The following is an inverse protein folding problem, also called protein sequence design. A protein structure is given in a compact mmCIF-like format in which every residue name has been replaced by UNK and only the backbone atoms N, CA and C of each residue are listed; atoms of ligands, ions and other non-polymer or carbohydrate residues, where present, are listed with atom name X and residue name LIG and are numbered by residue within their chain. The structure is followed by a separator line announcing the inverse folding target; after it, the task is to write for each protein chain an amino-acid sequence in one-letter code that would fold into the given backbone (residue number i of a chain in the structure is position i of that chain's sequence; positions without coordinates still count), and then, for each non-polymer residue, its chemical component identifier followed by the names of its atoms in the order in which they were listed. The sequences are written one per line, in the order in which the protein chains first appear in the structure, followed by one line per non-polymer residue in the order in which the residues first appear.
data_IF_526888855094
#
_entry.id   IF_526888855094
#
_cell.length_a   1.000
_cell.length_b   1.000
_cell.length_c   1.000
_cell.angle_alpha   90.00
_cell.angle_beta   90.00
_cell.angle_gamma   90.00
#
_symmetry.space_group_name_H-M   'P 1'
#
loop_
_entity.id
_entity.type
_entity.pdbx_description
1 polymer ?
#
# COMPACT_ATOMS: atom_id res chain seq x y z
N UNK A 1 21.48 22.35 -22.40
CA UNK A 1 21.23 20.85 -22.14
C UNK A 1 21.01 20.11 -23.12
N UNK A 2 21.57 18.59 -23.73
CA UNK A 2 21.20 17.89 -24.76
C UNK A 2 19.94 17.55 -24.49
N UNK A 3 18.99 16.92 -25.34
CA UNK A 3 17.34 16.70 -25.11
C UNK A 3 17.57 15.12 -24.61
N UNK A 4 18.44 14.43 -24.77
CA UNK A 4 18.69 13.26 -24.15
C UNK A 4 18.93 13.53 -22.29
N UNK A 5 20.16 14.51 -22.31
CA UNK A 5 20.22 14.81 -20.89
C UNK A 5 18.89 15.44 -19.78
N UNK A 6 17.97 16.02 -20.60
CA UNK A 6 16.97 16.41 -19.89
C UNK A 6 15.96 15.40 -19.38
N UNK A 7 15.59 14.46 -20.65
CA UNK A 7 14.96 13.45 -20.51
C UNK A 7 15.62 12.14 -19.48
N UNK A 8 16.67 12.53 -19.57
CA UNK A 8 17.36 11.14 -18.17
C UNK A 8 16.96 11.75 -16.73
N UNK A 9 16.54 13.47 -16.75
CA UNK A 9 16.40 13.96 -15.34
C UNK A 9 15.08 13.97 -15.40
N UNK A 10 14.05 13.93 -16.10
CA UNK A 10 12.74 14.07 -16.47
C UNK A 10 12.25 12.64 -15.57
N UNK A 11 13.05 11.47 -15.95
CA UNK A 11 12.61 9.98 -15.48
C UNK A 11 13.32 9.84 -14.19
N UNK A 12 14.25 10.17 -13.66
CA UNK A 12 14.68 10.43 -12.29
C UNK A 12 13.81 11.28 -11.66
N UNK A 13 13.44 12.19 -11.66
CA UNK A 13 12.32 13.13 -11.43
C UNK A 13 10.82 12.45 -10.74
N UNK A 14 10.44 11.29 -12.33
CA UNK A 14 9.29 11.05 -12.10
C UNK A 14 9.33 9.47 -11.23
N UNK A 15 11.12 8.69 -10.74
CA UNK A 15 10.56 7.93 -10.02
C UNK A 15 10.67 8.53 -8.39
N UNK A 16 11.34 9.45 -8.11
CA UNK A 16 11.73 10.19 -7.24
C UNK A 16 10.16 10.54 -6.59
N UNK A 17 9.36 11.16 -7.58
CA UNK A 17 7.74 11.23 -7.23
C UNK A 17 7.19 10.45 -6.54
N UNK A 18 7.43 9.18 -7.27
CA UNK A 18 6.61 7.95 -6.95
C UNK A 18 7.11 7.25 -5.68
N UNK A 19 8.12 7.13 -5.38
CA UNK A 19 9.13 6.47 -4.26
C UNK A 19 8.62 7.54 -2.96
N UNK A 20 8.41 9.38 -3.29
CA UNK A 20 7.85 10.68 -2.04
C UNK A 20 6.52 9.45 -1.98
N UNK A 21 5.89 9.53 -2.99
CA UNK A 21 3.85 9.32 -3.02
C UNK A 21 3.76 7.74 -1.88
N UNK A 22 4.96 6.98 -2.26
CA UNK A 22 4.69 5.67 -1.57
C UNK A 22 4.79 6.06 -0.26
N UNK A 23 6.09 6.64 0.36
CA UNK A 23 6.51 6.94 1.28
C UNK A 23 5.13 7.58 2.26
N UNK A 24 4.55 8.80 1.87
CA UNK A 24 3.39 8.99 2.37
C UNK A 24 2.06 8.18 2.24
N UNK A 25 1.94 7.10 1.68
CA UNK A 25 1.16 5.86 1.82
C UNK A 25 1.58 5.20 2.73
N UNK A 26 3.16 4.34 3.02
CA UNK A 26 3.23 3.91 3.89
C UNK A 26 3.21 4.75 5.80
N UNK A 27 3.96 6.20 5.68
CA UNK A 27 3.69 6.58 6.61
C UNK A 27 1.86 6.93 6.92
N UNK A 28 1.06 6.89 6.31
CA UNK A 28 -0.61 6.41 6.37
C UNK A 28 -0.82 5.74 7.14
N UNK A 29 -0.36 4.30 6.63
CA UNK A 29 -0.30 3.30 6.74
C UNK A 29 0.16 3.21 8.45
N UNK A 30 1.45 3.60 8.76
CA UNK A 30 2.32 3.18 9.92
C UNK A 30 1.09 4.55 11.10
N UNK A 31 0.58 5.64 10.87
CA UNK A 31 -0.01 6.41 12.07
C UNK A 31 -1.64 5.56 12.19
N UNK A 32 -2.10 5.27 11.09
CA UNK A 32 -3.45 4.57 11.15
C UNK A 32 -3.36 3.33 12.19
N UNK A 33 -2.11 2.32 12.00
CA UNK A 33 -1.67 1.25 13.01
C UNK A 33 -1.83 1.85 14.63
N UNK A 34 -1.30 3.08 14.70
CA UNK A 34 -0.58 3.83 15.90
C UNK A 34 -1.84 4.49 16.21
N UNK A 35 -2.76 5.37 15.45
CA UNK A 35 -4.15 5.16 15.91
C UNK A 35 -4.82 4.19 16.75
N UNK A 36 -4.71 3.31 15.70
CA UNK A 36 -5.44 2.09 16.03
C UNK A 36 -5.31 1.73 17.68
N UNK A 37 -3.31 1.45 18.16
CA UNK A 37 -2.95 1.60 19.11
C UNK A 37 -3.34 2.01 20.39
N UNK A 38 -3.24 2.90 20.38
CA UNK A 38 -3.81 4.58 21.46
C UNK A 38 -5.09 5.09 21.57
N UNK A 39 -6.29 4.32 20.81
CA UNK A 39 -7.21 4.57 20.23
C UNK A 39 -7.75 5.93 20.11
N UNK A 40 -6.65 6.61 19.47
CA UNK A 40 -7.13 8.01 18.86
C UNK A 40 -7.67 8.47 18.04
N UNK A 41 -9.07 9.21 18.11
CA UNK A 41 -9.75 9.71 17.35
C UNK A 41 -9.37 10.87 16.50
N UNK A 42 -8.75 11.44 17.01
CA UNK A 42 -8.44 12.84 16.67
C UNK A 42 -6.99 12.66 15.13
N UNK A 43 -6.30 11.75 16.01
CA UNK A 43 -4.90 11.10 14.79
C UNK A 43 -5.66 10.43 13.64
N UNK A 44 -7.27 9.47 13.43
CA UNK A 44 -7.23 9.35 12.56
C UNK A 44 -7.97 9.97 11.90
N UNK A 45 -8.93 10.92 12.43
CA UNK A 45 -9.12 11.98 11.46
C UNK A 45 -8.43 13.03 10.21
N UNK A 46 -7.02 13.31 10.97
CA UNK A 46 -5.61 13.47 10.46
C UNK A 46 -5.40 13.08 9.08
N UNK A 47 -5.17 11.23 9.63
CA UNK A 47 -5.26 10.33 8.37
C UNK A 47 -6.18 10.88 7.24
N UNK A 48 -7.58 10.45 7.42
CA UNK A 48 -8.38 10.57 6.42
C UNK A 48 -8.52 11.86 5.54
N UNK A 49 -7.87 13.06 6.61
CA UNK A 49 -7.72 14.60 5.71
C UNK A 49 -6.68 14.50 4.87
N UNK A 50 -6.07 13.65 5.40
CA UNK A 50 -4.34 13.37 4.57
C UNK A 50 -4.44 13.25 3.16
N UNK A 51 -5.86 11.78 2.90
CA UNK A 51 -5.67 11.32 2.12
C UNK A 51 -5.48 12.48 0.24
N UNK A 52 -6.28 13.10 0.64
CA UNK A 52 -6.29 14.31 -0.55
C UNK A 52 -5.24 14.34 -0.92
N UNK A 53 -3.90 14.70 0.03
CA UNK A 53 -2.53 14.94 -0.27
C UNK A 53 -1.97 13.91 -1.97
N UNK A 54 -2.48 12.23 -1.14
CA UNK A 54 -2.09 11.16 -2.03
C UNK A 54 -2.24 11.62 -3.28
N UNK A 55 -3.79 11.58 -3.47
CA UNK A 55 -4.66 11.16 -4.74
C UNK A 55 -4.21 12.69 -5.53
N UNK A 56 -3.37 13.83 -4.72
CA UNK A 56 -3.21 14.68 -6.00
C UNK A 56 -2.06 14.41 -6.29
N UNK A 57 -0.88 13.72 -5.48
CA UNK A 57 0.42 13.46 -5.73
C UNK A 57 0.07 11.86 -7.06
N UNK A 58 -0.73 11.26 -6.97
CA UNK A 58 -1.13 10.23 -8.14
C UNK A 58 -1.10 10.96 -9.11
N UNK A 59 -2.21 11.82 -9.41
CA UNK A 59 -2.60 12.98 -10.71
C UNK A 59 -1.69 13.81 -11.44
N UNK A 60 -0.23 14.22 -10.57
CA UNK A 60 0.31 14.56 -10.95
C UNK A 60 1.70 13.62 -11.33
N UNK A 61 1.76 12.48 -11.25
CA UNK A 61 2.78 11.71 -11.64
C UNK A 61 2.07 10.83 -12.85
N UNK A 62 0.35 10.64 -12.76
CA UNK A 62 -0.05 10.42 -14.27
C UNK A 62 0.44 11.40 -15.11
N UNK A 63 -0.17 12.54 -14.78
CA UNK A 63 0.25 13.50 -15.93
C UNK A 63 1.54 14.06 -16.78
N UNK A 64 2.82 13.70 -15.57
CA UNK A 64 3.78 13.48 -15.69
C UNK A 64 4.67 12.43 -16.92
N UNK A 65 4.02 11.32 -16.38
CA UNK A 65 3.86 9.88 -17.43
C UNK A 65 3.73 10.02 -18.88
N UNK A 66 2.08 10.34 -19.00
CA UNK A 66 1.94 10.82 -20.00
C UNK A 66 2.33 11.96 -20.74
N UNK A 67 3.07 12.92 -20.36
CA UNK A 67 3.72 14.03 -20.83
C UNK A 67 5.03 13.36 -21.58
N UNK A 68 5.83 12.48 -20.17
CA UNK A 68 7.16 11.87 -21.05
C UNK A 68 6.57 10.69 -22.56
N UNK A 69 5.53 9.95 -22.33
CA UNK A 69 5.03 9.10 -23.70
C UNK A 69 4.74 10.51 -24.46
N UNK A 70 4.37 11.63 -24.72
CA UNK A 70 4.04 12.19 -26.12
C UNK A 70 5.20 13.21 -25.91
N UNK A 71 6.08 13.68 -25.39
CA UNK A 71 7.27 14.53 -26.08
C UNK A 71 8.57 13.79 -26.66
N UNK A 72 8.38 12.43 -25.75
CA UNK A 72 10.13 11.53 -26.29
C UNK A 72 10.04 10.45 -26.76
N UNK A 73 9.10 9.80 -27.09
CA UNK A 73 8.93 8.90 -28.19
C UNK A 73 9.70 7.65 -27.16
N UNK A 74 9.45 7.37 -26.14
CA UNK A 74 10.23 6.71 -25.48
C UNK A 74 10.35 5.19 -26.07
N UNK A 75 11.52 4.24 -26.11
CA UNK A 75 11.52 2.71 -26.73
C UNK A 75 12.10 1.54 -25.42
N UNK A 76 11.67 0.28 -25.25
CA UNK A 76 12.61 -0.69 -24.82
C UNK A 76 12.54 -0.18 -22.95
N UNK A 77 13.50 -0.02 -22.64
CA UNK A 77 13.48 -0.15 -21.28
C UNK A 77 13.09 1.15 -20.63
N UNK A 78 13.37 2.29 -21.25
CA UNK A 78 12.13 3.80 -20.98
C UNK A 78 11.00 3.55 -20.85
N UNK A 79 9.94 3.04 -21.97
CA UNK A 79 8.76 2.78 -21.86
C UNK A 79 8.68 1.46 -20.87
N UNK A 80 9.48 0.85 -20.45
CA UNK A 80 8.88 -0.47 -19.44
C UNK A 80 8.28 0.56 -18.27
N UNK A 81 9.44 0.92 -17.69
CA UNK A 81 9.54 2.40 -16.52
C UNK A 81 8.57 3.11 -16.34
N UNK A 82 8.24 4.17 -17.58
CA UNK A 82 6.99 4.66 -17.47
C UNK A 82 5.91 4.37 -17.34
N UNK A 83 5.42 3.00 -17.92
CA UNK A 83 4.68 1.62 -17.82
C UNK A 83 4.42 1.69 -16.34
N UNK A 84 5.62 1.35 -16.25
CA UNK A 84 5.16 0.54 -14.65
C UNK A 84 4.87 1.64 -13.63
N UNK A 85 5.71 3.09 -13.90
CA UNK A 85 5.02 4.44 -13.06
C UNK A 85 3.50 4.28 -13.18
N UNK A 86 2.67 4.43 -14.41
CA UNK A 86 1.41 4.39 -14.55
C UNK A 86 0.72 3.31 -13.80
N UNK A 87 1.42 2.29 -13.41
CA UNK A 87 0.74 1.26 -13.01
C UNK A 87 0.69 1.51 -11.40
N UNK A 88 2.18 1.16 -11.06
CA UNK A 88 2.36 1.44 -9.37
C UNK A 88 1.91 2.50 -8.99
N UNK A 89 1.79 3.37 -9.45
CA UNK A 89 0.56 4.91 -8.75
C UNK A 89 -0.67 4.30 -8.51
N UNK A 90 -1.45 4.03 -9.25
CA UNK A 90 -2.72 3.53 -8.36
C UNK A 90 -2.59 2.29 -7.38
N UNK A 91 -1.40 1.65 -6.70
CA UNK A 91 -1.36 0.68 -6.26
C UNK A 91 -0.86 1.32 -4.62
N UNK A 92 -0.29 1.98 -5.13
CA UNK A 92 0.64 3.26 -3.76
C UNK A 92 -1.28 3.89 -3.63
N UNK A 93 -2.00 5.00 -4.75
CA UNK A 93 -2.81 5.46 -4.12
C UNK A 93 -3.85 4.48 -3.14
N UNK A 94 -4.13 3.50 -3.78
CA UNK A 94 -4.73 2.60 -2.85
C UNK A 94 -4.24 1.62 -1.88
N UNK A 95 -3.03 1.96 -1.21
CA UNK A 95 -2.42 1.68 -0.06
C UNK A 95 -3.28 2.76 0.93
N UNK A 96 -3.00 4.43 0.41
CA UNK A 96 -3.24 5.29 0.80
C UNK A 96 -4.53 5.33 1.27
N UNK A 97 -5.65 5.32 0.49
CA UNK A 97 -7.26 4.72 0.27
C UNK A 97 -7.54 3.83 2.05
N UNK A 98 -6.86 3.07 1.77
CA UNK A 98 -6.98 1.58 2.73
C UNK A 98 -6.92 2.20 4.13
N UNK A 99 -5.74 3.05 4.16
CA UNK A 99 -4.96 3.36 5.42
C UNK A 99 -5.92 4.36 6.21
N UNK A 100 -6.71 5.94 4.64
CA UNK A 100 -7.99 6.23 5.75
C UNK A 100 -9.23 5.43 5.66
N UNK A 101 -9.43 4.55 5.12
CA UNK A 101 -10.70 3.47 5.61
C UNK A 101 -10.14 3.22 6.56
N UNK A 102 -9.10 2.20 7.39
CA UNK A 102 -9.06 1.94 8.72
C UNK A 102 -9.14 3.30 9.43
N UNK A 103 -8.70 4.02 9.16
CA UNK A 103 -8.80 5.51 10.19
C UNK A 103 -10.18 5.71 10.40
N UNK A 104 -10.99 5.76 9.05
CA UNK A 104 -12.60 5.78 9.57
C UNK A 104 -13.11 4.99 10.48
N UNK A 105 -12.62 3.92 10.53
CA UNK A 105 -13.73 3.04 11.58
C UNK A 105 -13.09 2.70 13.28
N UNK A 106 -11.86 3.98 12.98
CA UNK A 106 -11.33 3.88 14.85
C UNK A 106 -12.08 4.17 15.06
N UNK A 107 -12.77 5.45 15.10
CA UNK A 107 -13.62 6.27 16.38
C UNK A 107 -14.63 5.25 16.91
N UNK A 108 -15.16 4.79 16.00
CA UNK A 108 -16.52 3.76 16.24
C UNK A 108 -15.45 2.64 17.41
N UNK A 109 -14.74 1.99 16.60
CA UNK A 109 -14.24 0.75 17.12
C UNK A 109 -13.02 0.94 18.56
N UNK A 110 -12.64 2.19 19.14
CA UNK A 110 -12.79 2.49 20.75
C UNK A 110 -13.64 2.76 21.14
N UNK A 111 -14.97 2.93 20.86
CA UNK A 111 -15.90 2.67 21.92
C UNK A 111 -16.42 1.74 22.41
N UNK A 112 -16.21 0.39 21.84
CA UNK A 112 -17.33 -0.97 21.80
C UNK A 112 -15.47 -2.19 22.34
N UNK A 113 -14.69 -1.54 21.79
CA UNK A 113 -13.67 -2.67 22.26
C UNK A 113 -12.69 -1.72 22.95
N UNK A 114 -11.91 -2.72 24.28
CA UNK A 114 -11.18 -2.39 25.33
C UNK A 114 -9.83 -2.28 24.83
N UNK A 115 -9.47 -1.43 25.57
CA UNK A 115 -7.33 -1.16 25.53
C UNK A 115 -7.13 -2.40 25.72
N UNK A 116 -6.10 -3.43 25.23
CA UNK A 116 -5.66 -4.36 25.39
C UNK A 116 -6.06 -5.69 24.50
N UNK A 117 -7.33 -5.13 23.87
CA UNK A 117 -7.67 -6.68 22.98
C UNK A 117 -7.15 -7.46 22.89
N UNK A 118 -6.84 -8.52 22.55
CA UNK A 118 -6.06 -9.46 22.06
C UNK A 118 -6.22 -9.34 20.32
N UNK A 119 -7.48 -9.04 19.61
CA UNK A 119 -8.02 -9.36 18.66
C UNK A 119 -7.22 -8.14 17.77
N UNK A 120 -7.50 -6.85 18.26
CA UNK A 120 -6.80 -5.51 17.72
C UNK A 120 -5.11 -5.73 18.32
N UNK A 121 -4.77 -6.38 19.21
CA UNK A 121 -3.24 -5.73 19.10
C UNK A 121 -2.76 -7.12 17.96
N UNK A 122 -3.44 -8.47 17.79
CA UNK A 122 -3.18 -9.09 16.66
C UNK A 122 -3.74 -8.26 15.10
N UNK A 123 -4.30 -7.75 14.98
CA UNK A 123 -4.40 -6.87 13.52
C UNK A 123 -3.13 -5.86 13.56
N UNK A 124 -2.67 -4.74 15.07
CA UNK A 124 -1.72 -4.31 14.72
C UNK A 124 -0.14 -5.02 14.32
N UNK A 125 -0.19 -6.27 14.67
CA UNK A 125 0.92 -7.16 14.49
C UNK A 125 0.71 -7.69 12.98
N UNK A 126 -0.46 -7.87 12.16
CA UNK A 126 -0.14 -8.44 11.03
C UNK A 126 -0.76 -6.63 10.29
N UNK A 127 -0.70 -5.51 10.56
CA UNK A 127 -0.44 -4.29 10.27
C UNK A 127 0.85 -3.97 9.70
N UNK A 128 1.97 -4.27 10.32
CA UNK A 128 3.38 -4.06 10.62
C UNK A 128 3.89 -5.22 9.36
N UNK A 129 3.55 -5.93 9.56
CA UNK A 129 4.08 -6.58 8.58
C UNK A 129 3.77 -6.47 6.98
N UNK A 130 2.28 -5.92 6.57
CA UNK A 130 2.18 -5.14 5.58
C UNK A 130 2.41 -3.85 5.28
N UNK A 131 2.67 -2.88 6.40
CA UNK A 131 3.84 -1.87 6.50
C UNK A 131 4.98 -2.29 5.60
N UNK A 132 5.64 -3.19 6.67
CA UNK A 132 7.07 -3.78 6.18
C UNK A 132 6.99 -3.79 4.83
N UNK A 133 6.09 -4.79 3.89
CA UNK A 133 6.18 -5.22 2.78
C UNK A 133 5.69 -4.03 1.58
N UNK A 134 5.52 -2.64 2.09
CA UNK A 134 5.19 -1.68 1.74
C UNK A 134 7.28 -1.10 1.43
N UNK A 135 7.40 -0.94 2.61
CA UNK A 135 8.90 -0.59 2.65
C UNK A 135 9.69 -1.25 1.91
N UNK A 136 9.81 -2.91 1.82
CA UNK A 136 10.51 -3.13 0.60
C UNK A 136 10.08 -3.44 -0.36
N UNK A 137 8.62 -3.15 -1.22
CA UNK A 137 8.64 -3.22 -2.69
C UNK A 137 9.07 -2.09 -2.46
N UNK A 138 8.96 -0.50 -2.00
CA UNK A 138 8.94 -0.01 -2.58
C UNK A 138 10.77 0.49 -2.95
N UNK A 139 11.82 -0.02 -1.80
CA UNK A 139 13.11 -0.23 -1.84
C UNK A 139 13.47 -1.11 -3.46
N UNK A 140 12.84 -2.16 -3.50
CA UNK A 140 12.95 -3.08 -4.65
C UNK A 140 12.46 -2.25 -5.98
N UNK A 141 11.32 -1.44 -5.99
CA UNK A 141 10.78 -0.60 -7.27
C UNK A 141 12.06 0.67 -7.43
N UNK A 142 12.43 1.30 -6.35
CA UNK A 142 13.77 2.39 -6.52
C UNK A 142 15.21 1.59 -7.32
N UNK A 143 15.76 0.32 -6.60
CA UNK A 143 16.72 -0.19 -6.71
C UNK A 143 16.34 -1.20 -8.37
N UNK A 144 15.14 -1.18 -8.59
CA UNK A 144 15.19 -2.42 -9.83
C UNK A 144 15.70 -3.62 -9.32
N UNK A 145 15.27 -4.13 -8.28
CA UNK A 145 15.97 -5.47 -7.84
C UNK A 145 15.14 -6.71 -7.60
N UNK A 146 14.79 -7.38 -8.68
CA UNK A 146 13.66 -8.58 -8.65
C UNK A 146 14.30 -9.67 -7.36
N UNK A 147 15.10 -9.77 -6.98
CA UNK A 147 15.14 -10.66 -5.49
C UNK A 147 14.39 -10.13 -4.58
N UNK A 148 14.51 -8.79 -4.22
CA UNK A 148 13.92 -8.05 -3.42
C UNK A 148 12.71 -8.16 -3.83
N UNK A 149 12.06 -7.98 -4.91
CA UNK A 149 10.87 -7.99 -5.31
C UNK A 149 9.72 -9.59 -5.08
N UNK A 150 10.70 -10.02 -5.37
CA UNK A 150 10.10 -12.23 -5.05
C UNK A 150 10.25 -12.01 -3.12
N UNK A 151 11.13 -11.54 -2.61
CA UNK A 151 10.87 -11.96 -1.03
C UNK A 151 9.44 -10.79 -0.77
N UNK A 152 8.98 -9.61 -1.28
CA UNK A 152 7.71 -9.13 -0.86
C UNK A 152 6.86 -10.07 -1.37
N UNK A 153 6.31 -10.73 -2.56
CA UNK A 153 5.26 -11.27 -2.92
C UNK A 153 5.53 -12.55 -1.81
N UNK A 154 6.74 -13.68 -1.36
CA UNK A 154 6.48 -14.37 -0.38
C UNK A 154 6.09 -14.00 0.88
N UNK A 155 6.27 -12.86 1.21
CA UNK A 155 6.23 -12.47 2.32
C UNK A 155 4.27 -12.24 2.74
N UNK A 156 3.84 -11.90 1.66
CA UNK A 156 2.23 -11.96 1.34
C UNK A 156 1.51 -13.29 2.32
N UNK A 157 1.86 -14.43 2.15
CA UNK A 157 1.76 -15.70 2.73
C UNK A 157 1.43 -15.68 4.77
N UNK A 158 2.12 -14.47 5.19
CA UNK A 158 2.13 -14.18 6.11
C UNK A 158 1.05 -13.39 6.85
N UNK A 159 0.40 -12.40 5.85
CA UNK A 159 -0.73 -11.40 6.29
C UNK A 159 -1.87 -12.38 6.13
N UNK A 160 -1.98 -13.38 4.75
CA UNK A 160 -2.79 -13.92 4.74
C UNK A 160 -2.80 -14.90 5.54
N UNK A 161 -2.25 -15.49 6.43
CA UNK A 161 -2.32 -16.51 7.77
C UNK A 161 -2.69 -15.84 8.38
N UNK A 162 -2.28 -14.63 8.79
CA UNK A 162 -2.78 -14.08 10.26
C UNK A 162 -4.33 -13.16 9.97
N UNK A 163 -4.45 -12.44 8.82
CA UNK A 163 -5.85 -12.41 8.32
C UNK A 163 -6.88 -13.76 8.86
N UNK A 164 -6.87 -14.93 7.98
CA UNK A 164 -7.40 -15.61 8.59
C UNK A 164 -7.62 -16.43 10.00
N UNK A 165 -6.59 -16.47 10.36
CA UNK A 165 -6.75 -16.28 12.15
C UNK A 165 -7.46 -15.57 12.65
N UNK A 166 -7.35 -14.32 12.40
CA UNK A 166 -8.09 -13.59 13.37
C UNK A 166 -9.53 -13.29 12.96
N UNK A 167 -9.72 -13.49 11.67
CA UNK A 167 -11.35 -13.49 11.14
C UNK A 167 -12.09 -14.85 12.04
N UNK A 168 -11.07 -16.20 12.03
CA UNK A 168 -11.58 -17.28 13.05
C UNK A 168 -12.01 -16.46 14.23
N UNK A 169 -10.87 -16.05 14.51
CA UNK A 169 -11.32 -15.34 16.23
C UNK A 169 -12.48 -14.92 16.32
N UNK A 170 -12.80 -13.81 15.44
CA UNK A 170 -13.71 -13.00 15.77
C UNK A 170 -15.00 -13.83 15.59
N UNK A 171 -15.07 -14.63 14.37
CA UNK A 171 -16.55 -15.32 14.42
C UNK A 171 -16.59 -16.42 15.68
N UNK A 172 -15.54 -16.61 16.53
CA UNK A 172 -15.80 -17.22 17.73
C UNK A 172 -16.81 -16.44 18.98
N UNK A 173 -15.94 -15.19 18.98
CA UNK A 173 -16.06 -14.01 19.65
C UNK A 173 -17.63 -14.10 19.51
N UNK A 174 -18.09 -13.85 18.07
CA UNK A 174 -19.56 -13.58 18.29
C UNK A 174 -20.23 -15.04 18.62
N UNK A 175 -19.85 -15.95 18.39
CA UNK A 175 -20.61 -17.31 18.78
C UNK A 175 -20.60 -17.39 20.41
N UNK A 176 -20.03 -16.83 20.90
CA UNK A 176 -20.05 -16.70 22.12
C UNK A 176 -20.70 -15.56 22.85
N UNK A 177 -21.01 -14.78 21.98
CA UNK A 177 -21.47 -13.23 22.67
C UNK A 177 -21.89 -12.52 21.43
N UNK A 178 -22.97 -12.79 20.94
CA UNK A 178 -23.92 -12.00 19.89
C UNK A 178 -23.83 -10.41 19.72
N UNK A 179 -23.54 -10.07 21.16
CA UNK A 179 -23.26 -8.40 21.20
C UNK A 179 -22.71 -7.66 21.37
N UNK A 180 -21.57 -8.42 20.58
CA UNK A 180 -20.16 -8.19 20.24
C UNK A 180 -20.16 -8.14 18.77
N UNK A 181 -21.37 -8.80 17.83
CA UNK A 181 -21.08 -8.22 16.27
C UNK A 181 -20.87 -7.29 15.59
N UNK A 182 -21.23 -6.12 15.70
CA UNK A 182 -20.80 -4.79 15.59
C UNK A 182 -19.04 -4.40 15.64
N UNK A 183 -18.54 -4.88 16.83
CA UNK A 183 -17.09 -4.60 16.96
C UNK A 183 -16.17 -5.80 16.07
N UNK A 184 -16.82 -6.66 16.05
CA UNK A 184 -16.39 -8.09 15.84
C UNK A 184 -16.06 -7.58 14.01
N UNK A 185 -17.16 -6.86 13.62
CA UNK A 185 -17.64 -6.21 11.79
C UNK A 185 -16.47 -5.75 11.40
N UNK A 186 -16.33 -4.67 12.86
CA UNK A 186 -15.34 -3.46 12.04
C UNK A 186 -14.19 -3.83 12.50
N UNK A 187 -13.61 -4.69 13.41
CA UNK A 187 -11.87 -5.08 13.00
C UNK A 187 -12.03 -5.76 11.68
N UNK A 188 -12.96 -7.11 11.32
CA UNK A 188 -12.60 -7.45 10.26
C UNK A 188 -12.62 -6.81 8.99
N UNK A 189 -13.04 -5.63 9.18
CA UNK A 189 -13.02 -4.67 7.61
C UNK A 189 -11.70 -4.24 7.87
N UNK A 190 -11.41 -3.70 9.23
CA UNK A 190 -9.90 -3.26 9.30
C UNK A 190 -8.79 -4.53 8.65
N UNK A 191 -8.60 -5.69 9.28
CA UNK A 191 -7.93 -6.66 9.01
C UNK A 191 -7.79 -7.37 7.67
N UNK A 192 -9.46 -6.55 6.70
CA UNK A 192 -9.41 -6.95 5.11
C UNK A 192 -8.85 -5.63 4.62
N UNK A 193 -8.54 -4.71 5.03
CA UNK A 193 -7.75 -3.54 4.44
C UNK A 193 -6.54 -3.80 4.75
N UNK A 194 -6.18 -4.02 5.55
CA UNK A 194 -4.55 -4.74 5.68
C UNK A 194 -4.15 -5.48 5.09
N UNK A 195 -5.16 -6.43 4.63
CA UNK A 195 -4.94 -7.65 3.64
C UNK A 195 -4.56 -6.72 2.22
N UNK A 196 -5.32 -6.16 1.77
CA UNK A 196 -5.51 -5.72 0.46
C UNK A 196 -4.23 -4.55 0.63
N UNK A 197 -3.51 -4.08 1.79
CA UNK A 197 -2.50 -3.26 2.00
C UNK A 197 -1.32 -4.02 0.81
N UNK A 198 -1.26 -5.45 2.08
CA UNK A 198 -0.40 -6.49 1.39
C UNK A 198 -0.60 -7.06 0.42
N UNK A 199 -1.74 -7.03 -0.44
CA UNK A 199 -1.57 -7.45 -2.13
C UNK A 199 -1.41 -6.21 -2.49
N UNK A 200 -1.54 -4.96 -2.41
CA UNK A 200 -0.78 -4.00 -3.42
C UNK A 200 0.60 -3.48 -3.17
N UNK A 201 1.26 -4.25 -2.37
CA UNK A 201 2.48 -4.01 -1.74
C UNK A 201 3.41 -5.33 -3.46
N UNK A 202 2.36 -6.59 -3.41
CA UNK A 202 2.61 -7.49 -4.24
C UNK A 202 2.94 -7.21 -5.51
N UNK A 203 1.56 -6.49 -5.67
CA UNK A 203 1.54 -5.49 -7.28
C UNK A 203 2.73 -4.77 -7.73
N UNK A 204 2.82 -4.02 -6.40
CA UNK A 204 4.19 -2.49 -6.89
C UNK A 204 5.18 -4.11 -7.28
N UNK A 205 5.51 -5.11 -6.43
CA UNK A 205 6.61 -5.85 -6.43
C UNK A 205 6.92 -6.60 -8.09
N UNK A 206 5.82 -7.45 -8.60
CA UNK A 206 5.43 -7.72 -9.88
C UNK A 206 5.88 -6.94 -10.87
N UNK A 207 5.40 -5.22 -10.45
CA UNK A 207 5.87 -4.04 -11.51
C UNK A 207 7.45 -4.05 -11.73
N UNK A 208 7.87 -4.46 -10.25
CA UNK A 208 10.05 -4.47 -10.70
C UNK A 208 9.78 -5.75 -11.49
N UNK A 209 9.51 -7.14 -11.74
CA UNK A 209 9.91 -8.11 -12.55
C UNK A 209 9.79 -7.36 -13.77
N UNK A 210 8.73 -6.85 -14.06
CA UNK A 210 8.32 -6.02 -15.48
C UNK A 210 9.02 -5.17 -16.05
N UNK A 211 9.80 -4.25 -15.01
CA UNK A 211 10.98 -3.29 -15.78
C UNK A 211 11.91 -4.10 -16.43
N UNK A 212 12.24 -5.15 -15.93
CA UNK A 212 13.94 -6.41 -15.57
C UNK A 212 13.61 -7.14 -17.29
N UNK A 213 12.00 -7.63 -17.14
CA UNK A 213 12.43 -8.69 -17.74
C UNK A 213 11.59 -8.46 -19.04
N UNK A 214 10.35 -7.95 -18.90
CA UNK A 214 9.26 -7.09 -19.90
C UNK A 214 8.12 -8.17 -19.60
N UNK A 215 7.93 -9.52 -18.72
CA UNK A 215 7.40 -9.98 -18.30
C UNK A 215 6.31 -9.61 -16.87
N UNK A 216 4.69 -9.87 -16.96
CA UNK A 216 4.19 -9.52 -15.70
C UNK A 216 3.46 -10.63 -15.64
N UNK A 217 3.13 -11.43 -14.04
CA UNK A 217 2.76 -12.79 -13.91
C UNK A 217 2.97 -13.36 -15.30
N UNK A 218 4.41 -13.81 -15.13
CA UNK A 218 4.64 -14.77 -16.65
C UNK A 218 4.40 -14.32 -17.85
N UNK A 219 3.40 -13.45 -18.31
CA UNK A 219 3.28 -13.24 -19.51
C UNK A 219 3.80 -12.18 -20.16
N UNK A 220 4.44 -12.44 -21.43
CA UNK A 220 5.01 -11.19 -21.75
C UNK A 220 3.72 -10.05 -22.43
N UNK A 221 4.58 -8.58 -21.91
CA UNK A 221 3.11 -8.10 -22.31
C UNK A 221 3.51 -7.14 -23.80
N UNK A 222 4.95 -7.50 -24.65
CA UNK A 222 5.00 -7.34 -25.67
C UNK A 222 5.92 -8.13 -26.72
#
# INVERSE_FOLDING_TARGET
MSIRKQYDTDLESLKNSLTEMGRNSADAVENALEALCVADADAAAAIVKGDARINNMERDIEHRCMTLLLRQQPVAGDLRRISTAMKVVTDIERIGDHAADIAEIIPHLVTVRKEGDPAVSQAIVMGKKAHQMILDALDALTAENENAARRVIAADDEVDYDFNAIKHQLAQEIAEDPGKVDAALDLLMVIKYLERIGDHAVNVAEWVQFVRTGRYKDESMF
#
